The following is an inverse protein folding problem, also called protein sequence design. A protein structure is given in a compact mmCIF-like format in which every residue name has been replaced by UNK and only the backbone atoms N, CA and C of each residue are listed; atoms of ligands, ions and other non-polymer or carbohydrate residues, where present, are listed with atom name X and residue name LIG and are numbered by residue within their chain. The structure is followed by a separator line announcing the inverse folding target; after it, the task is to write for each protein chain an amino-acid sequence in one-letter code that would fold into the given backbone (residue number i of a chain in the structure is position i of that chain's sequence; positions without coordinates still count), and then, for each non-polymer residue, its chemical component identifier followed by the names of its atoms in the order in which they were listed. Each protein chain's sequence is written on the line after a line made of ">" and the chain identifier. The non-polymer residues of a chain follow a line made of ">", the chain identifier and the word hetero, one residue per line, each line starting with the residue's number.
data_IF_146187008210
#
_entry.id   IF_146187008210
#
_cell.length_a   1.000
_cell.length_b   1.000
_cell.length_c   1.000
_cell.angle_alpha   90.00
_cell.angle_beta   90.00
_cell.angle_gamma   90.00
#
_symmetry.space_group_name_H-M   'P 1'
#
loop_
_entity.id
_entity.type
_entity.pdbx_description
1 polymer ?
#
# COMPACT_ATOMS: atom_id res chain seq x y z
N UNK A 1 -25.44 54.41 6.06
CA UNK A 1 -24.33 53.46 6.43
C UNK A 1 -25.10 52.05 7.19
N UNK A 2 -26.28 51.75 7.09
CA UNK A 2 -26.90 50.33 7.11
C UNK A 2 -26.70 48.83 7.20
N UNK A 3 -26.58 49.79 5.53
CA UNK A 3 -26.60 48.20 4.49
C UNK A 3 -25.31 47.31 4.69
N UNK A 4 -23.90 48.39 4.90
CA UNK A 4 -22.54 47.71 4.97
C UNK A 4 -22.55 46.76 6.20
N UNK A 5 -23.18 47.09 7.14
CA UNK A 5 -22.69 46.22 8.61
C UNK A 5 -23.46 45.12 8.43
N UNK A 6 -24.51 44.95 7.27
CA UNK A 6 -25.31 43.56 7.59
C UNK A 6 -24.18 42.47 6.47
N UNK A 7 -23.47 42.82 5.60
CA UNK A 7 -22.75 42.08 4.77
C UNK A 7 -21.47 41.45 5.60
N UNK A 8 -21.31 42.01 6.77
CA UNK A 8 -19.81 41.57 7.41
C UNK A 8 -20.24 40.24 8.30
N UNK A 9 -21.45 40.49 8.85
CA UNK A 9 -22.46 39.21 9.68
C UNK A 9 -22.81 37.98 9.37
N UNK A 10 -23.07 38.10 7.76
CA UNK A 10 -23.04 36.79 6.97
C UNK A 10 -21.95 36.10 6.61
N UNK A 11 -20.48 36.90 6.35
CA UNK A 11 -19.69 36.02 6.18
C UNK A 11 -18.69 35.03 6.85
N UNK A 12 -19.00 34.74 7.93
CA UNK A 12 -18.61 33.77 9.62
C UNK A 12 -19.91 32.16 8.97
N UNK A 13 -21.36 33.19 8.17
CA UNK A 13 -22.08 32.04 8.23
C UNK A 13 -22.01 31.19 7.48
N UNK A 14 -21.60 31.69 5.91
CA UNK A 14 -20.97 31.30 4.36
C UNK A 14 -20.05 29.91 4.52
N UNK A 15 -18.85 30.07 5.62
CA UNK A 15 -17.69 29.60 5.29
C UNK A 15 -18.28 27.88 6.45
N UNK A 16 -19.01 28.07 7.47
CA UNK A 16 -19.22 27.13 8.29
C UNK A 16 -19.84 26.14 7.26
N UNK A 17 -20.47 26.00 6.36
CA UNK A 17 -21.24 24.84 5.37
C UNK A 17 -20.31 23.91 4.44
N UNK A 18 -18.75 24.39 4.65
CA UNK A 18 -17.72 23.61 3.91
C UNK A 18 -17.09 22.75 4.85
N UNK A 19 -17.23 22.21 6.14
CA UNK A 19 -17.02 21.53 6.95
C UNK A 19 -18.27 20.09 6.73
N UNK A 20 -18.10 19.53 5.37
CA UNK A 20 -18.29 18.25 5.74
C UNK A 20 -17.94 17.29 6.79
N UNK A 21 -18.67 16.86 7.61
CA UNK A 21 -18.53 16.12 8.99
C UNK A 21 -18.51 14.36 7.93
N UNK A 22 -16.73 14.46 7.81
CA UNK A 22 -16.28 13.19 7.15
C UNK A 22 -15.76 12.55 8.12
N UNK A 23 -15.92 11.43 8.33
CA UNK A 23 -15.60 10.55 9.63
C UNK A 23 -14.13 10.84 9.70
N UNK A 24 -13.51 10.76 11.37
CA UNK A 24 -12.26 11.16 11.34
C UNK A 24 -11.46 10.14 10.94
N UNK A 25 -11.66 8.37 11.14
CA UNK A 25 -11.60 7.21 10.79
C UNK A 25 -10.85 7.21 9.64
N UNK A 26 -10.94 8.09 8.12
CA UNK A 26 -11.01 8.15 6.68
C UNK A 26 -10.10 9.32 6.71
N UNK A 27 -9.88 10.11 7.27
CA UNK A 27 -9.50 11.56 6.90
C UNK A 27 -7.82 11.55 7.26
N UNK A 28 -7.32 10.61 8.44
CA UNK A 28 -6.64 10.57 9.38
C UNK A 28 -5.11 10.24 8.38
N UNK A 29 -3.98 10.37 8.07
CA UNK A 29 -3.33 9.79 7.28
C UNK A 29 -2.71 8.25 8.15
N UNK A 30 -2.42 7.61 7.14
CA UNK A 30 -2.41 6.00 7.53
C UNK A 30 -3.31 5.08 8.46
N UNK A 31 -4.27 5.49 8.85
CA UNK A 31 -5.72 5.16 9.42
C UNK A 31 -6.26 3.72 9.08
N UNK A 32 -5.61 3.76 7.82
CA UNK A 32 -6.04 2.57 6.99
C UNK A 32 -4.80 0.89 7.11
N UNK A 33 -3.82 1.65 7.23
CA UNK A 33 -3.07 0.68 7.28
C UNK A 33 -2.46 0.50 8.61
N UNK A 34 -2.75 1.08 9.48
CA UNK A 34 -2.85 0.52 10.71
C UNK A 34 -3.17 -0.57 11.57
N UNK A 35 -4.48 -0.70 10.92
CA UNK A 35 -5.60 -2.22 10.89
C UNK A 35 -4.59 -3.35 10.33
N UNK A 36 -4.44 -3.25 9.25
CA UNK A 36 -2.94 -4.01 8.61
C UNK A 36 -1.90 -4.47 9.28
N UNK A 37 -1.22 -3.35 9.67
CA UNK A 37 -0.40 -3.52 10.16
C UNK A 37 0.47 -4.29 11.98
N UNK A 38 -1.39 -3.80 12.61
CA UNK A 38 -2.01 -4.30 13.72
C UNK A 38 -2.03 -6.13 13.60
N UNK A 39 -2.94 -6.07 12.92
CA UNK A 39 -3.67 -7.49 12.03
C UNK A 39 -2.19 -8.72 11.97
N UNK A 40 -0.92 -8.08 11.27
CA UNK A 40 0.03 -8.46 10.42
C UNK A 40 1.30 -8.79 11.88
N UNK A 41 1.27 -8.08 12.41
CA UNK A 41 2.21 -7.89 13.90
C UNK A 41 1.51 -9.36 14.71
N UNK A 42 0.27 -9.28 15.14
CA UNK A 42 -0.36 -10.18 15.77
C UNK A 42 -0.41 -11.60 15.07
N UNK A 43 -0.46 -11.42 13.55
CA UNK A 43 0.18 -13.06 13.24
C UNK A 43 1.03 -13.46 13.02
N UNK A 44 1.93 -12.68 11.92
CA UNK A 44 3.18 -13.17 12.32
C UNK A 44 4.68 -12.44 13.16
N UNK A 45 4.27 -11.90 14.02
CA UNK A 45 5.45 -11.13 15.25
C UNK A 45 5.97 -10.22 14.12
N UNK A 46 5.75 -9.86 13.11
CA UNK A 46 6.98 -9.39 12.06
C UNK A 46 6.08 -8.29 11.23
N UNK A 47 6.91 -6.74 11.18
CA UNK A 47 6.55 -5.18 11.13
C UNK A 47 6.34 -5.18 9.60
N UNK A 48 5.36 -5.16 9.29
CA UNK A 48 5.05 -4.45 7.86
C UNK A 48 5.15 -2.37 7.72
N UNK A 49 5.68 -2.49 6.62
CA UNK A 49 6.08 -0.98 6.47
C UNK A 49 5.31 -0.48 4.78
N UNK A 50 4.53 0.59 4.73
CA UNK A 50 3.85 1.22 3.94
C UNK A 50 4.24 2.50 3.63
N UNK A 51 5.49 2.48 1.83
CA UNK A 51 6.26 3.73 1.72
C UNK A 51 5.97 4.14 0.49
N UNK A 52 5.67 5.58 1.57
CA UNK A 52 4.96 6.27 0.74
C UNK A 52 5.73 7.74 0.50
N UNK A 53 7.24 7.75 0.78
CA UNK A 53 8.00 8.75 -0.10
C UNK A 53 9.51 8.07 -0.31
N UNK A 54 10.28 8.55 -0.93
CA UNK A 54 11.57 8.27 -1.44
C UNK A 54 12.37 8.02 0.12
N UNK A 55 12.25 8.82 1.21
CA UNK A 55 13.38 8.49 2.23
C UNK A 55 12.81 7.25 2.86
N UNK A 56 11.69 7.23 3.12
CA UNK A 56 11.41 5.78 3.78
C UNK A 56 12.13 5.29 3.28
N UNK A 57 11.78 4.63 1.50
CA UNK A 57 12.02 3.86 0.77
C UNK A 57 13.73 3.52 1.02
N UNK A 58 14.43 4.37 1.08
CA UNK A 58 15.96 4.25 1.17
C UNK A 58 16.48 4.11 2.83
N UNK A 59 15.48 4.11 3.88
CA UNK A 59 15.42 3.87 5.14
C UNK A 59 15.58 2.27 5.59
N UNK A 60 13.91 1.80 4.45
CA UNK A 60 13.89 0.39 4.81
C UNK A 60 14.88 -0.36 3.48
N UNK A 61 15.31 0.01 2.61
CA UNK A 61 16.65 -0.66 1.95
C UNK A 61 17.85 -0.24 2.61
N UNK A 62 18.38 0.51 3.73
CA UNK A 62 19.55 -0.14 4.30
C UNK A 62 18.83 -0.76 5.28
N UNK A 63 17.94 -0.77 6.09
CA UNK A 63 17.58 -1.65 6.85
C UNK A 63 17.71 -3.43 6.57
N UNK A 64 16.83 -3.50 5.31
CA UNK A 64 16.93 -4.64 4.70
C UNK A 64 18.72 -4.89 4.62
N UNK A 65 18.96 -3.96 4.10
CA UNK A 65 20.42 -4.32 3.80
C UNK A 65 21.34 -4.67 4.60
N UNK A 66 21.37 -4.12 5.81
CA UNK A 66 21.68 -4.60 7.48
C UNK A 66 21.63 -5.89 7.40
N UNK A 67 20.56 -6.76 7.52
CA UNK A 67 19.70 -7.91 8.40
C UNK A 67 20.18 -8.78 6.96
N UNK A 68 20.54 -8.73 5.92
CA UNK A 68 20.74 -9.41 4.69
C UNK A 68 22.80 -9.60 4.79
N UNK A 69 23.44 -8.51 4.96
CA UNK A 69 24.65 -8.65 4.07
C UNK A 69 25.48 -9.40 5.18
N UNK A 70 26.09 -10.21 4.54
CA UNK A 70 27.31 -11.21 4.70
C UNK A 70 26.71 -11.72 6.24
N UNK A 71 25.49 -12.40 6.82
CA UNK A 71 24.68 -12.76 7.49
C UNK A 71 24.25 -14.44 7.12
N UNK A 72 23.86 -15.40 7.72
CA UNK A 72 22.93 -16.10 7.73
C UNK A 72 21.81 -16.12 7.91
N UNK A 73 20.81 -15.97 6.91
CA UNK A 73 19.52 -15.78 6.58
C UNK A 73 18.44 -17.10 7.60
N UNK A 74 17.98 -16.32 8.29
CA UNK A 74 16.81 -17.26 9.11
C UNK A 74 15.45 -17.02 8.24
N UNK A 75 14.48 -18.31 8.15
CA UNK A 75 13.36 -17.98 7.95
C UNK A 75 12.67 -17.20 8.57
N UNK A 76 12.59 -16.37 9.84
CA UNK A 76 11.64 -15.46 10.13
C UNK A 76 12.53 -14.09 9.69
N UNK A 77 13.99 -13.82 9.39
CA UNK A 77 14.81 -12.65 8.48
C UNK A 77 14.47 -12.80 7.07
N UNK A 78 13.70 -13.82 6.70
CA UNK A 78 13.72 -13.84 5.09
C UNK A 78 12.11 -13.49 4.81
N UNK A 79 11.15 -13.56 6.23
CA UNK A 79 9.71 -13.02 5.98
C UNK A 79 10.07 -11.70 6.27
N UNK A 80 10.70 -10.92 7.22
CA UNK A 80 10.82 -9.73 7.84
C UNK A 80 11.00 -8.69 6.50
N UNK A 81 12.18 -9.01 6.22
CA UNK A 81 12.89 -8.59 3.99
C UNK A 81 12.05 -8.80 3.19
N UNK A 82 11.34 -10.04 3.55
CA UNK A 82 9.83 -9.97 2.04
C UNK A 82 8.81 -9.16 2.35
N UNK A 83 8.43 -8.99 3.33
CA UNK A 83 7.82 -8.01 3.59
C UNK A 83 7.89 -6.26 3.66
N UNK A 84 9.40 -6.34 4.06
CA UNK A 84 9.94 -4.48 3.38
C UNK A 84 9.83 -4.54 2.10
N UNK A 85 10.53 -5.77 1.27
CA UNK A 85 10.94 -5.33 -0.21
C UNK A 85 9.63 -6.02 -1.22
N UNK A 86 8.66 -6.18 -1.06
CA UNK A 86 7.79 -6.82 -2.33
C UNK A 86 6.81 -5.45 -2.57
N UNK A 87 6.75 -5.28 -3.79
CA UNK A 87 6.27 -4.70 -4.53
C UNK A 87 4.71 -4.62 -4.77
N UNK A 88 4.47 -5.54 -5.02
CA UNK A 88 2.82 -6.13 -5.31
C UNK A 88 2.46 -6.10 -3.75
N UNK A 89 2.81 -5.91 -2.67
CA UNK A 89 2.35 -6.18 -1.03
C UNK A 89 2.53 -4.46 -1.00
N UNK A 90 3.35 -3.49 -1.45
CA UNK A 90 2.96 -2.02 -2.06
C UNK A 90 2.25 -1.35 -2.68
N UNK A 91 1.46 -2.21 -3.36
CA UNK A 91 0.41 -2.31 -4.13
C UNK A 91 -0.88 -2.55 -3.62
N UNK A 92 -0.60 -3.34 -2.87
CA UNK A 92 -2.20 -3.73 -2.09
C UNK A 92 -1.93 -2.85 -0.67
N UNK A 93 -1.12 -2.20 -0.22
CA UNK A 93 -1.33 -1.31 0.92
C UNK A 93 -1.86 0.08 0.15
N UNK A 94 -1.32 0.34 -0.76
CA UNK A 94 -1.59 1.30 -1.72
C UNK A 94 -3.38 1.49 -2.70
N UNK A 95 -3.61 -0.08 -2.55
CA UNK A 95 -5.38 0.18 -2.76
C UNK A 95 -5.80 0.71 -1.59
N UNK A 96 -5.72 0.33 -0.20
CA UNK A 96 -6.11 0.91 1.07
C UNK A 96 -6.21 2.00 1.20
N UNK A 97 -5.25 3.23 0.65
CA UNK A 97 -5.29 4.50 0.55
C UNK A 97 -6.44 5.02 -0.76
N UNK A 98 -6.03 4.25 -2.36
CA UNK A 98 -7.48 5.14 -2.78
C UNK A 98 -8.73 4.39 -2.58
N UNK A 99 -9.03 3.29 -1.90
CA UNK A 99 -10.16 2.82 -1.62
C UNK A 99 -10.88 4.24 -0.24
N UNK A 100 -9.71 4.91 0.49
CA UNK A 100 -10.68 5.32 1.52
C UNK A 100 -10.38 7.45 0.75
N UNK A 101 -9.98 6.94 -0.07
CA UNK A 101 -10.29 8.63 -1.39
C UNK A 101 -11.48 8.87 -1.42
N UNK A 102 -11.87 7.49 -2.11
CA UNK A 102 -13.10 6.93 -2.63
C UNK A 102 -14.23 7.02 -1.73
N UNK A 103 -13.96 6.70 -0.47
CA UNK A 103 -15.32 6.78 0.44
C UNK A 103 -14.66 8.27 1.05
N UNK A 104 -14.04 9.16 0.85
CA UNK A 104 -13.87 10.65 1.28
C UNK A 104 -14.75 11.38 -0.02
N UNK A 105 -14.06 10.76 -1.70
CA UNK A 105 -15.23 11.26 -2.03
C UNK A 105 -16.87 11.47 -2.07
N UNK A 106 -17.06 10.05 -1.88
CA UNK A 106 -18.45 9.66 -1.64
C UNK A 106 -19.26 10.51 -0.87
N UNK A 107 -18.42 10.60 0.28
CA UNK A 107 -18.70 11.73 1.42
C UNK A 107 -19.13 12.98 1.39
N UNK A 108 -18.29 13.52 0.55
CA UNK A 108 -18.23 14.92 -0.09
C UNK A 108 -19.31 15.52 -0.63
N UNK A 109 -20.25 16.52 -0.24
CA UNK A 109 -21.29 17.12 -0.55
C UNK A 109 -20.92 17.56 -2.49
N UNK A 110 -21.97 17.51 -2.79
CA UNK A 110 -21.33 18.27 -4.57
C UNK A 110 -21.41 19.80 -4.18
N UNK A 111 -20.41 20.40 -4.85
CA UNK A 111 -20.21 22.08 -4.29
C UNK A 111 -20.82 22.70 -5.46
N UNK A 112 -21.51 23.83 -5.06
CA UNK A 112 -22.48 24.21 -6.03
C UNK A 112 -21.69 25.39 -6.90
N UNK A 113 -22.01 25.25 -8.13
CA UNK A 113 -21.32 26.35 -8.89
C UNK A 113 -22.17 27.60 -8.76
N UNK A 114 -21.33 28.66 -8.50
CA UNK A 114 -21.71 30.08 -8.50
C UNK A 114 -21.28 30.76 -9.86
N UNK A 115 -22.24 31.10 -10.74
CA UNK A 115 -22.15 32.27 -11.79
C UNK A 115 -22.40 33.48 -11.75
N UNK A 116 -21.33 34.33 -11.67
CA UNK A 116 -21.57 35.81 -12.04
C UNK A 116 -21.63 36.48 -13.41
N UNK A 117 -22.64 36.90 -13.77
CA UNK A 117 -22.49 36.97 -15.43
C UNK A 117 -23.15 39.18 -15.34
N UNK A 118 -22.64 39.54 -16.16
CA UNK A 118 -22.85 41.15 -16.30
C UNK A 118 -23.42 41.12 -17.89
N UNK A 119 -25.04 41.60 -18.01
CA UNK A 119 -25.71 41.44 -18.84
C UNK A 119 -25.85 43.12 -19.32
N UNK A 120 -25.53 43.76 -20.58
CA UNK A 120 -25.73 45.26 -20.87
C UNK A 120 -25.77 45.08 -22.18
N UNK A 121 -27.27 45.90 -22.35
CA UNK A 121 -27.31 46.19 -24.01
C UNK A 121 -26.80 47.36 -24.51
N UNK A 122 -25.61 46.80 -25.37
CA UNK A 122 -24.69 47.77 -26.30
C UNK A 122 -25.90 49.18 -26.97
N UNK A 123 -26.35 50.00 -26.52
CA UNK A 123 -27.30 50.54 -27.45
C UNK A 123 -26.82 51.97 -26.72
N UNK A 124 -25.65 52.86 -27.64
CA UNK A 124 -24.69 53.84 -27.15
C UNK A 124 -25.79 55.17 -27.25
N UNK A 125 -27.21 55.26 -27.30
CA UNK A 125 -27.74 56.50 -27.13
C UNK A 125 -29.26 55.70 -25.76
N UNK A 126 -28.89 54.57 -25.34
CA UNK A 126 -29.58 54.84 -24.13
C UNK A 126 -28.49 54.34 -22.89
N UNK A 127 -28.69 55.35 -21.71
CA UNK A 127 -27.80 55.41 -20.83
C UNK A 127 -27.62 53.76 -20.25
N UNK A 128 -26.72 53.22 -20.12
CA UNK A 128 -26.40 51.88 -19.31
C UNK A 128 -26.84 51.57 -18.09
N UNK A 129 -28.00 50.54 -18.38
CA UNK A 129 -28.33 49.77 -17.81
C UNK A 129 -27.45 48.60 -17.61
N UNK A 130 -26.51 48.68 -16.57
CA UNK A 130 -25.91 47.41 -16.37
C UNK A 130 -26.60 46.25 -15.97
N UNK A 131 -27.33 45.40 -15.69
CA UNK A 131 -27.42 44.42 -14.68
C UNK A 131 -26.59 43.61 -13.89
N UNK A 132 -26.41 43.65 -12.98
CA UNK A 132 -25.52 42.35 -12.47
C UNK A 132 -26.09 40.90 -11.76
N UNK A 133 -26.37 39.80 -12.58
CA UNK A 133 -26.81 38.90 -12.46
C UNK A 133 -26.02 37.40 -11.26
N UNK A 134 -26.34 36.99 -10.98
CA UNK A 134 -25.40 36.00 -9.93
C UNK A 134 -26.92 34.91 -9.94
N UNK A 135 -26.13 33.50 -9.95
CA UNK A 135 -27.23 32.14 -10.38
C UNK A 135 -26.29 31.80 -9.28
N UNK A 136 -27.00 30.77 -8.55
CA UNK A 136 -26.60 29.72 -7.39
C UNK A 136 -27.16 28.69 -7.48
N UNK A 137 -26.38 27.33 -8.31
CA UNK A 137 -26.93 25.97 -9.02
C UNK A 137 -26.72 25.38 -7.74
N UNK A 138 -27.64 24.36 -6.87
CA UNK A 138 -27.70 23.45 -5.89
C UNK A 138 -27.77 21.83 -6.87
N UNK A 139 -26.96 20.74 -6.48
CA UNK A 139 -27.73 19.68 -6.65
C UNK A 139 -28.34 18.87 -5.49
N UNK A 140 -29.76 19.27 -5.24
CA UNK A 140 -30.99 18.50 -4.30
C UNK A 140 -30.78 16.81 -4.50
N UNK A 141 -30.60 15.97 -5.41
CA UNK A 141 -30.80 15.14 -5.67
C UNK A 141 -29.65 14.20 -5.76
N UNK A 142 -28.73 15.02 -4.85
CA UNK A 142 -27.67 14.32 -4.14
C UNK A 142 -27.82 13.64 -3.16
N UNK A 143 -28.16 14.22 -1.95
CA UNK A 143 -28.73 14.16 -0.61
C UNK A 143 -29.25 13.01 -0.58
N UNK A 144 -30.39 12.12 -1.41
CA UNK A 144 -30.80 10.81 -1.07
C UNK A 144 -30.33 9.29 -1.64
N UNK A 145 -29.05 9.31 -2.10
CA UNK A 145 -28.26 8.39 -2.50
C UNK A 145 -26.75 8.53 -2.15
N UNK A 146 -26.49 9.98 -1.70
CA UNK A 146 -25.42 9.89 -0.65
C UNK A 146 -24.88 8.77 0.42
N UNK A 147 -25.66 8.45 1.10
CA UNK A 147 -25.56 7.35 2.04
C UNK A 147 -25.81 5.91 1.78
N UNK A 148 -26.16 5.61 0.57
CA UNK A 148 -25.58 4.71 -0.03
C UNK A 148 -24.36 4.65 -0.66
N UNK A 149 -23.96 5.32 -1.27
CA UNK A 149 -23.06 5.36 -2.37
C UNK A 149 -21.57 5.28 -0.99
N UNK A 150 -22.10 6.24 0.09
CA UNK A 150 -21.27 6.22 1.23
C UNK A 150 -20.75 4.30 1.71
N UNK A 151 -22.07 4.11 1.43
CA UNK A 151 -21.85 2.96 2.52
C UNK A 151 -21.01 1.57 1.65
N UNK A 152 -21.61 1.90 0.61
CA UNK A 152 -20.47 0.78 -0.83
C UNK A 152 -19.37 1.36 -0.79
N UNK A 153 -18.60 2.58 -0.59
CA UNK A 153 -17.17 2.71 -0.92
C UNK A 153 -16.68 2.12 0.39
N UNK A 154 -17.80 2.41 1.65
CA UNK A 154 -16.66 1.53 3.26
C UNK A 154 -16.77 0.10 2.98
N UNK A 155 -17.88 -0.34 2.55
CA UNK A 155 -17.45 -1.74 2.08
C UNK A 155 -16.37 -1.62 1.22
N UNK A 156 -15.69 -1.54 0.48
CA UNK A 156 -14.55 -1.65 -0.40
C UNK A 156 -13.30 -1.50 0.20
N UNK A 157 -13.75 -0.55 1.06
CA UNK A 157 -12.54 0.12 1.79
C UNK A 157 -12.07 -1.22 2.87
N UNK A 158 -13.10 -1.89 3.31
CA UNK A 158 -12.74 -2.79 4.00
C UNK A 158 -12.41 -4.16 3.83
N UNK A 159 -12.91 -3.83 2.41
CA UNK A 159 -12.66 -5.50 1.94
C UNK A 159 -11.43 -5.49 1.15
N UNK A 160 -10.57 -3.91 0.57
CA UNK A 160 -9.30 -3.33 0.46
C UNK A 160 -7.91 -3.78 1.46
N UNK A 161 -8.39 -3.71 3.05
CA UNK A 161 -8.29 -3.61 3.88
C UNK A 161 -7.97 -5.40 4.19
N UNK A 162 -8.88 -5.99 4.28
CA UNK A 162 -9.15 -7.89 4.66
C UNK A 162 -7.97 -8.07 3.42
N UNK A 163 -7.83 -7.56 2.25
CA UNK A 163 -6.98 -8.26 0.69
C UNK A 163 -5.86 -8.41 1.30
N UNK A 164 -5.49 -6.95 1.60
CA UNK A 164 -4.42 -6.54 2.14
C UNK A 164 -3.38 -7.49 3.36
N UNK A 165 -4.26 -7.76 4.46
CA UNK A 165 -4.04 -8.66 4.92
C UNK A 165 -3.62 -9.99 4.59
N UNK A 166 -5.03 -10.95 3.85
CA UNK A 166 -4.27 -12.04 3.14
C UNK A 166 -2.93 -11.39 2.13
N UNK A 167 -3.34 -10.70 1.52
CA UNK A 167 -1.51 -10.50 0.42
C UNK A 167 -0.74 -10.97 1.90
N UNK A 168 -0.48 -10.32 2.54
CA UNK A 168 0.52 -10.13 3.52
C UNK A 168 0.83 -11.47 4.33
N UNK A 169 -0.15 -12.22 4.86
CA UNK A 169 -0.01 -13.21 5.19
C UNK A 169 0.22 -14.58 4.57
N UNK A 170 0.02 -14.76 2.82
CA UNK A 170 0.32 -15.23 1.99
C UNK A 170 2.08 -15.23 2.15
N UNK A 171 1.92 -13.85 1.23
CA UNK A 171 3.79 -13.76 1.47
C UNK A 171 4.62 -14.36 2.31
N UNK A 172 4.22 -13.65 3.71
CA UNK A 172 4.80 -14.28 4.64
C UNK A 172 5.13 -16.04 4.33
N UNK A 173 3.78 -16.73 4.50
CA UNK A 173 4.20 -17.82 4.36
C UNK A 173 4.51 -18.87 3.08
N UNK A 174 4.36 -18.29 2.46
CA UNK A 174 5.16 -18.57 0.89
C UNK A 174 7.10 -18.63 0.97
N UNK A 175 7.12 -17.11 1.67
CA UNK A 175 8.69 -16.67 1.86
C UNK A 175 9.07 -17.89 2.73
N UNK A 176 8.46 -18.32 3.91
CA UNK A 176 8.82 -19.58 4.69
C UNK A 176 8.92 -20.73 4.09
N UNK A 177 8.22 -20.71 3.06
CA UNK A 177 8.27 -22.39 2.28
C UNK A 177 9.51 -22.22 1.32
N UNK A 178 9.63 -21.13 0.84
CA UNK A 178 10.59 -20.51 -0.28
C UNK A 178 11.97 -21.07 0.62
N UNK A 179 12.15 -20.58 2.04
CA UNK A 179 13.46 -20.97 2.63
C UNK A 179 13.70 -22.27 3.05
N UNK A 180 12.70 -22.49 3.61
CA UNK A 180 12.66 -24.33 3.80
C UNK A 180 13.13 -24.97 2.59
N UNK A 181 12.86 -25.15 1.62
CA UNK A 181 12.92 -25.45 0.04
C UNK A 181 14.82 -25.21 -0.14
N UNK A 182 14.47 -24.35 -0.31
CA UNK A 182 16.45 -23.22 -0.76
C UNK A 182 17.31 -24.11 1.02
N UNK A 183 17.19 -24.38 1.83
CA UNK A 183 18.06 -24.71 2.64
C UNK A 183 17.99 -26.26 2.90
N UNK A 184 16.94 -27.01 2.42
CA UNK A 184 16.78 -28.48 1.76
C UNK A 184 17.69 -28.85 0.50
N UNK A 185 17.58 -27.89 -0.46
CA UNK A 185 18.55 -27.79 -1.67
C UNK A 185 20.09 -27.34 -0.92
N UNK A 186 20.66 -26.67 -0.55
CA UNK A 186 21.92 -26.43 -0.16
C UNK A 186 22.37 -27.93 0.95
N UNK A 187 21.04 -28.89 1.57
CA UNK A 187 21.85 -29.61 2.35
C UNK A 187 22.30 -31.07 1.11
N UNK A 188 20.96 -31.08 0.02
CA UNK A 188 21.43 -32.25 -0.56
C UNK A 188 22.57 -31.88 -1.53
N UNK A 189 23.13 -30.81 -1.96
CA UNK A 189 24.78 -30.34 -2.49
C UNK A 189 25.96 -30.41 -1.50
N UNK A 190 25.35 -29.97 -0.39
CA UNK A 190 26.17 -30.83 0.71
C UNK A 190 26.52 -32.33 0.61
N UNK A 191 24.98 -33.55 0.51
CA UNK A 191 25.99 -34.50 0.76
C UNK A 191 26.18 -35.25 -0.70
N UNK A 192 26.05 -34.66 -1.49
CA UNK A 192 26.05 -35.22 -3.05
C UNK A 192 27.98 -34.97 -2.97
N UNK A 193 28.17 -33.67 -2.49
CA UNK A 193 30.05 -33.14 -2.60
C UNK A 193 30.46 -34.11 -1.72
N UNK A 194 30.02 -34.64 -0.49
CA UNK A 194 30.60 -35.46 0.19
C UNK A 194 30.63 -36.86 -0.57
N UNK A 195 29.36 -37.27 -0.90
CA UNK A 195 29.64 -38.31 -1.59
C UNK A 195 30.56 -39.03 -2.64
N UNK A 196 30.59 -37.50 -4.09
CA UNK A 196 31.59 -37.18 -4.56
C UNK A 196 33.18 -37.55 -3.93
N UNK A 197 33.39 -37.01 -3.28
CA UNK A 197 34.95 -36.98 -2.27
C UNK A 197 35.42 -38.54 -2.35
N UNK A 198 34.41 -38.84 -1.38
CA UNK A 198 34.51 -40.06 -0.98
C UNK A 198 34.88 -41.26 -2.41
N UNK A 199 33.95 -41.11 -3.08
CA UNK A 199 34.47 -41.86 -4.35
C UNK A 199 35.68 -41.46 -5.16
N UNK A 200 35.77 -39.95 -5.30
CA UNK A 200 37.12 -39.69 -5.90
C UNK A 200 38.15 -40.62 -5.34
N UNK A 201 38.13 -40.41 -3.74
CA UNK A 201 39.05 -40.89 -2.58
C UNK A 201 39.00 -42.28 -3.21
N UNK A 202 38.33 -43.26 -3.11
CA UNK A 202 37.95 -45.14 -3.01
C UNK A 202 38.41 -45.18 -4.98
N UNK A 203 38.35 -44.17 -6.07
CA UNK A 203 39.10 -43.95 -7.46
C UNK A 203 40.38 -44.52 -7.43
N UNK A 204 40.95 -43.00 -6.38
CA UNK A 204 42.62 -43.05 -6.46
C UNK A 204 43.42 -44.16 -5.65
N UNK A 205 42.21 -44.41 -4.66
CA UNK A 205 43.24 -45.62 -3.95
C UNK A 205 43.12 -46.97 -5.04
N UNK A 206 42.00 -47.22 -5.66
CA UNK A 206 41.97 -48.67 -6.08
C UNK A 206 42.99 -48.37 -7.63
N UNK A 207 43.17 -46.96 -8.08
CA UNK A 207 44.03 -46.91 -9.06
C UNK A 207 45.47 -47.14 -9.05
N UNK A 208 45.93 -46.74 -7.59
CA UNK A 208 47.10 -47.00 -6.90
C UNK A 208 47.14 -48.25 -6.58
N UNK A 209 46.20 -48.77 -6.33
CA UNK A 209 46.24 -50.79 -5.75
C UNK A 209 46.50 -51.25 -7.01
N UNK A 210 46.03 -50.95 -8.18
CA UNK A 210 46.53 -51.50 -9.57
C UNK A 210 47.85 -51.47 -10.05
N UNK A 211 48.42 -50.38 -9.75
CA UNK A 211 49.73 -49.68 -10.39
C UNK A 211 50.56 -50.35 -9.80
N UNK A 212 50.31 -51.02 -7.74
CA UNK A 212 51.10 -51.71 -7.56
C UNK A 212 50.65 -53.33 -7.70
N UNK A 213 50.15 -53.66 -8.37
CA UNK A 213 49.67 -54.93 -8.88
C UNK A 213 49.27 -55.57 -7.76
N UNK A 214 48.80 -55.43 -6.40
CA UNK A 214 47.80 -55.45 -5.72
C UNK A 214 46.72 -55.69 -5.41
N UNK A 215 46.13 -54.34 -6.35
CA UNK A 215 44.77 -54.93 -7.21
C UNK A 215 44.51 -56.48 -7.97
N UNK A 216 43.61 -57.17 -7.72
CA UNK A 216 43.21 -58.60 -8.33
C UNK A 216 42.43 -58.05 -9.67
N UNK A 217 42.50 -58.45 -11.22
CA UNK A 217 41.99 -58.37 -12.02
C UNK A 217 41.20 -59.45 -11.58
N UNK A 218 39.97 -59.02 -11.64
CA UNK A 218 38.62 -59.80 -10.96
C UNK A 218 37.39 -59.24 -11.51
N UNK A 219 36.55 -59.56 -12.34
CA UNK A 219 35.28 -59.41 -12.87
C UNK A 219 35.20 -58.36 -13.60
#
# INVERSE_FOLDING_TARGET
>A
MAFLKMTIAALPFALGACAATIPAGITTPGAGFGLVASKTQVATGKRSVWLQNASQAQQVARDVHAMTHRKTISADTAVQVALFNNRGLQASYAAIGLSAAEVWQQATPENPIVSVGLLGIGAPELGLFRALESVVAVNLLDAPTRKRRVAVAQADYQRAQMQAVVDTLSLAAQTRTAWIDAVAAFETVALLNEASKTADASSELAARLGQTGALNRAG
#
